data_IF_078961393147
#
_entry.id   IF_078961393147
#
_cell.length_a   1.000
_cell.length_b   1.000
_cell.length_c   1.000
_cell.angle_alpha   90.00
_cell.angle_beta   90.00
_cell.angle_gamma   90.00
#
_symmetry.space_group_name_H-M   'P 1'
#
loop_
_entity.id
_entity.type
_entity.pdbx_description
1 polymer ?
#
# COMPACT_ATOMS: atom_id res chain seq x y z
N UNK A 1 14.22 -1.33 -6.82
CA UNK A 1 13.26 -0.73 -6.39
C UNK A 1 12.84 0.79 -6.93
N UNK A 2 13.52 1.57 -7.53
CA UNK A 2 13.48 3.09 -7.75
C UNK A 2 12.81 2.54 -9.62
N UNK A 3 12.86 1.58 -9.71
CA UNK A 3 12.15 1.26 -11.28
C UNK A 3 10.38 1.35 -11.39
N UNK A 4 10.32 0.49 -10.10
CA UNK A 4 9.10 -0.49 -10.15
C UNK A 4 8.10 0.77 -9.11
N UNK A 5 8.71 1.12 -8.20
CA UNK A 5 7.83 1.63 -7.07
C UNK A 5 7.64 3.01 -7.09
N UNK A 6 8.43 3.83 -8.07
CA UNK A 6 7.80 4.89 -8.02
C UNK A 6 6.80 5.05 -9.56
N UNK A 7 6.80 3.74 -10.78
CA UNK A 7 5.96 3.46 -11.75
C UNK A 7 4.47 3.36 -11.18
N UNK A 8 4.38 2.43 -10.06
CA UNK A 8 2.91 2.01 -8.97
C UNK A 8 2.24 3.42 -8.73
N UNK A 9 3.28 4.23 -7.93
CA UNK A 9 3.06 5.46 -7.02
C UNK A 9 2.48 6.42 -8.14
N UNK A 10 3.22 6.43 -9.16
CA UNK A 10 2.54 7.36 -10.15
C UNK A 10 1.25 7.11 -10.62
N UNK A 11 0.80 5.70 -11.21
CA UNK A 11 -0.38 5.13 -11.34
C UNK A 11 -1.41 5.81 -10.25
N UNK A 12 -0.53 5.31 -8.79
CA UNK A 12 -1.99 5.40 -7.92
C UNK A 12 -2.26 6.81 -7.97
N UNK A 13 -0.65 8.24 -7.87
CA UNK A 13 -1.37 9.39 -7.27
C UNK A 13 -2.25 9.91 -8.71
N UNK A 14 -1.94 9.55 -10.18
CA UNK A 14 -2.98 9.53 -11.64
C UNK A 14 -4.13 9.44 -10.99
N UNK A 15 -4.52 7.84 -10.98
CA UNK A 15 -6.08 7.40 -10.40
C UNK A 15 -6.89 7.76 -9.03
N UNK A 16 -6.10 8.04 -8.12
CA UNK A 16 -6.55 7.98 -6.83
C UNK A 16 -7.12 9.26 -6.54
N UNK A 17 -5.90 10.12 -7.19
CA UNK A 17 -6.39 12.13 -6.97
C UNK A 17 -6.80 12.35 -8.27
N UNK A 18 -7.47 11.50 -9.39
CA UNK A 18 -8.26 12.16 -10.23
C UNK A 18 -7.49 12.72 -11.47
N UNK A 19 -6.13 12.81 -11.28
CA UNK A 19 -5.64 13.93 -11.99
C UNK A 19 -5.34 13.53 -13.53
N UNK A 20 -5.19 14.13 -14.44
CA UNK A 20 -5.23 14.21 -15.91
C UNK A 20 -3.99 12.83 -16.34
N UNK A 21 -4.66 12.16 -17.60
CA UNK A 21 -3.41 11.56 -18.19
C UNK A 21 -2.52 12.70 -18.74
N UNK A 22 -2.59 13.55 -18.82
CA UNK A 22 -1.85 14.58 -19.72
C UNK A 22 -2.05 16.17 -19.36
N UNK A 23 -1.31 17.02 -19.72
CA UNK A 23 -1.61 18.85 -19.14
C UNK A 23 -0.34 19.16 -20.29
N UNK A 24 -1.52 20.37 -20.49
CA UNK A 24 -0.48 21.33 -20.93
C UNK A 24 0.38 22.48 -20.38
N UNK A 25 1.63 22.70 -20.94
CA UNK A 25 2.59 23.48 -20.16
C UNK A 25 3.33 24.43 -21.20
N UNK A 26 3.10 25.79 -21.37
CA UNK A 26 3.95 26.72 -22.56
C UNK A 26 3.18 26.14 -23.62
N UNK A 27 2.24 25.57 -24.08
CA UNK A 27 1.33 24.85 -25.55
C UNK A 27 2.19 23.82 -25.79
N UNK A 28 3.17 23.03 -25.13
CA UNK A 28 3.15 21.78 -25.14
C UNK A 28 2.31 20.42 -24.61
N UNK A 29 2.31 19.62 -24.89
CA UNK A 29 1.58 18.71 -24.04
C UNK A 29 2.52 17.47 -23.47
N UNK A 30 2.02 17.54 -22.06
CA UNK A 30 3.16 16.58 -21.10
C UNK A 30 2.62 15.32 -20.46
N UNK A 31 2.97 13.86 -20.41
CA UNK A 31 2.32 13.21 -19.75
C UNK A 31 2.43 13.30 -18.36
N UNK A 32 1.50 13.58 -17.55
CA UNK A 32 1.42 13.46 -16.23
C UNK A 32 1.93 12.57 -15.36
N UNK A 33 1.72 10.82 -15.72
CA UNK A 33 2.95 9.81 -15.68
C UNK A 33 4.44 10.04 -15.35
N UNK A 34 4.97 10.73 -16.56
CA UNK A 34 6.16 10.52 -16.38
C UNK A 34 6.76 11.56 -15.81
N UNK A 35 5.60 13.18 -15.96
CA UNK A 35 6.04 14.33 -15.09
C UNK A 35 6.35 13.44 -13.00
N UNK A 36 5.14 12.91 -12.86
CA UNK A 36 4.93 12.41 -11.59
C UNK A 36 6.53 11.25 -11.01
N UNK A 37 6.69 10.76 -12.17
CA UNK A 37 8.18 10.30 -11.90
C UNK A 37 9.19 10.40 -12.03
N UNK A 38 9.28 11.66 -12.69
CA UNK A 38 10.61 12.36 -12.36
C UNK A 38 10.56 13.32 -11.35
N UNK A 39 9.23 13.69 -10.95
CA UNK A 39 8.99 14.50 -9.52
C UNK A 39 9.56 13.94 -8.26
N UNK A 40 8.76 12.37 -8.06
CA UNK A 40 8.70 11.55 -7.27
C UNK A 40 10.45 11.12 -6.97
N UNK A 41 11.11 10.13 -8.00
CA UNK A 41 12.58 9.99 -8.50
C UNK A 41 13.20 11.46 -7.48
N UNK A 42 12.86 12.32 -8.17
CA UNK A 42 13.67 14.01 -7.87
C UNK A 42 13.88 14.03 -6.46
N UNK A 43 12.62 14.41 -5.81
CA UNK A 43 12.29 14.62 -4.26
C UNK A 43 12.81 13.63 -3.32
N UNK A 44 13.18 12.35 -4.02
CA UNK A 44 13.49 11.45 -2.96
C UNK A 44 15.32 11.62 -3.40
N UNK A 45 16.01 11.93 -4.33
CA UNK A 45 17.26 11.61 -4.82
C UNK A 45 17.71 13.20 -4.27
N UNK A 46 16.89 14.19 -4.49
CA UNK A 46 16.83 15.72 -3.54
C UNK A 46 17.18 15.42 -2.18
N UNK A 47 16.72 15.20 -1.46
CA UNK A 47 16.54 14.22 0.00
C UNK A 47 17.38 13.76 0.55
N UNK A 48 17.85 12.31 -0.15
CA UNK A 48 18.96 11.58 0.18
C UNK A 48 20.26 12.25 -0.12
N UNK A 49 20.35 12.87 -0.80
CA UNK A 49 21.87 14.13 -1.20
C UNK A 49 22.08 15.45 -0.47
N UNK A 50 20.66 16.02 -0.39
CA UNK A 50 21.08 17.18 0.24
C UNK A 50 21.28 16.97 2.08
N UNK A 51 20.13 15.89 2.37
CA UNK A 51 19.81 15.73 3.85
C UNK A 51 21.27 14.59 4.87
N UNK A 52 21.65 13.67 3.96
CA UNK A 52 22.48 12.66 4.24
C UNK A 52 21.53 11.30 5.19
N UNK A 53 22.10 10.84 5.96
CA UNK A 53 21.52 9.88 6.58
C UNK A 53 20.71 10.15 7.67
N UNK A 54 21.38 11.23 8.62
CA UNK A 54 20.91 11.98 9.76
C UNK A 54 19.44 12.48 9.37
N UNK A 55 19.41 13.27 8.57
CA UNK A 55 18.02 13.91 8.19
C UNK A 55 17.00 12.37 7.85
N UNK A 56 17.50 11.58 6.95
CA UNK A 56 16.91 10.74 6.79
C UNK A 56 16.18 10.18 7.81
N UNK A 57 17.40 9.41 8.52
CA UNK A 57 16.65 8.73 9.65
C UNK A 57 15.27 9.77 10.89
N UNK A 58 15.69 11.16 10.47
CA UNK A 58 15.12 12.25 11.67
C UNK A 58 13.43 12.36 10.39
N UNK A 59 13.45 12.02 9.53
CA UNK A 59 11.95 11.88 8.29
C UNK A 59 11.33 10.95 8.52
N UNK A 60 12.18 9.87 8.56
CA UNK A 60 11.69 8.85 8.69
C UNK A 60 10.45 8.41 10.20
N UNK A 61 11.29 9.24 11.30
CA UNK A 61 10.79 8.95 12.47
C UNK A 61 9.07 9.61 12.15
N UNK A 62 9.17 10.73 11.82
CA UNK A 62 8.28 11.64 11.28
C UNK A 62 7.03 11.22 10.87
N UNK A 63 7.27 10.73 9.42
CA UNK A 63 6.52 10.17 8.17
C UNK A 63 6.25 8.71 8.76
N UNK A 64 6.87 7.82 9.79
CA UNK A 64 6.46 6.49 10.81
C UNK A 64 5.22 7.09 11.91
N UNK A 65 5.65 7.75 12.22
CA UNK A 65 4.30 8.68 13.16
C UNK A 65 2.84 9.19 12.26
N UNK A 66 3.70 10.09 11.26
CA UNK A 66 2.17 10.43 10.93
C UNK A 66 1.23 9.04 10.00
N UNK A 67 1.96 8.05 9.37
CA UNK A 67 1.87 6.91 8.99
C UNK A 67 0.77 6.36 9.78
N UNK A 68 1.09 6.09 10.81
CA UNK A 68 0.65 5.11 12.27
C UNK A 68 -0.67 5.94 12.43
N UNK A 69 -0.22 6.98 12.58
CA UNK A 69 -2.04 8.23 13.02
C UNK A 69 -2.82 8.02 12.32
N UNK A 70 -2.68 7.83 10.37
CA UNK A 70 -3.42 7.63 9.57
C UNK A 70 -4.18 6.08 9.37
N UNK A 71 -3.25 5.44 9.65
CA UNK A 71 -3.53 3.97 9.09
C UNK A 71 -4.54 3.18 10.50
N UNK A 72 -4.08 3.99 11.64
CA UNK A 72 -4.93 3.84 12.96
C UNK A 72 -6.31 4.43 12.81
N UNK A 73 -6.25 5.57 11.99
CA UNK A 73 -7.50 6.22 11.96
C UNK A 73 -8.82 5.91 10.78
N UNK A 74 -7.96 5.11 9.91
CA UNK A 74 -8.24 4.33 8.79
C UNK A 74 -8.84 3.06 8.91
N UNK A 75 -8.15 2.25 9.87
CA UNK A 75 -8.65 0.76 10.49
C UNK A 75 -10.04 1.12 11.43
N UNK A 76 -9.80 2.27 12.25
CA UNK A 76 -11.24 2.50 12.94
C UNK A 76 -12.11 2.69 12.21
N UNK A 77 -11.77 3.26 11.76
CA UNK A 77 -13.16 3.88 10.46
C UNK A 77 -13.60 2.54 9.76
N UNK A 78 -12.96 1.80 8.86
CA UNK A 78 -13.32 0.72 8.67
C UNK A 78 -14.07 -0.60 9.30
N UNK A 79 -13.73 -0.47 10.26
CA UNK A 79 -14.00 -1.71 11.43
C UNK A 79 -15.67 -0.75 11.84
N UNK A 80 -15.59 0.17 12.29
CA UNK A 80 -17.18 0.64 12.51
C UNK A 80 -18.14 0.50 11.40
N UNK A 81 -17.32 1.39 10.13
CA UNK A 81 -18.26 1.38 8.75
C UNK A 81 -18.77 -0.17 8.16
N UNK A 82 -17.69 -0.82 8.81
CA UNK A 82 -17.52 -2.07 8.15
C UNK A 82 -17.69 -3.47 8.82
N UNK A 83 -18.61 -4.10 9.62
CA UNK A 83 -18.79 -4.81 10.18
C UNK A 83 -17.45 -5.80 9.99
N UNK A 84 -17.39 -6.61 10.58
CA UNK A 84 -16.18 -7.82 10.22
C UNK A 84 -16.69 -8.81 9.77
N UNK A 85 -18.25 -9.63 10.24
CA UNK A 85 -18.74 -10.28 9.80
C UNK A 85 -20.08 -10.35 8.23
N UNK A 86 -19.61 -8.86 7.88
CA UNK A 86 -19.70 -8.30 6.76
C UNK A 86 -19.06 -8.02 5.52
N UNK A 87 -17.64 -8.44 6.28
CA UNK A 87 -16.68 -8.47 5.46
C UNK A 87 -16.07 -9.97 5.28
N UNK A 88 -16.44 -11.02 6.12
CA UNK A 88 -16.49 -12.66 6.08
C UNK A 88 -17.33 -13.05 5.24
N UNK A 89 -18.59 -12.41 5.33
CA UNK A 89 -19.50 -13.10 4.31
C UNK A 89 -19.14 -12.64 2.58
N UNK A 90 -18.71 -11.22 2.38
CA UNK A 90 -17.79 -10.82 1.32
C UNK A 90 -16.94 -11.65 0.88
N UNK A 91 -15.95 -12.38 1.63
CA UNK A 91 -14.99 -13.21 1.32
C UNK A 91 -15.62 -14.40 0.78
N UNK A 92 -16.69 -14.58 1.29
CA UNK A 92 -17.45 -16.10 0.86
C UNK A 92 -17.66 -16.59 -0.41
N UNK A 93 -17.95 -14.69 -1.07
CA UNK A 93 -18.67 -15.02 -2.40
C UNK A 93 -17.21 -14.84 -3.43
N UNK A 94 -16.35 -15.75 -3.38
CA UNK A 94 -15.57 -16.30 -4.19
C UNK A 94 -16.11 -17.49 -5.58
N UNK A 95 -15.24 -17.72 -6.35
CA UNK A 95 -15.85 -18.40 -7.34
C UNK A 95 -15.29 -19.91 -6.65
N UNK A 96 -16.34 -20.76 -7.50
CA UNK A 96 -16.22 -22.34 -6.86
C UNK A 96 -14.85 -23.11 -7.06
N UNK A 97 -13.98 -23.31 -6.01
CA UNK A 97 -13.30 -24.42 -5.87
C UNK A 97 -11.59 -22.87 -5.61
N UNK A 98 -12.46 -21.96 -5.02
CA UNK A 98 -11.20 -21.04 -4.92
C UNK A 98 -11.29 -20.16 -3.40
N UNK A 99 -11.59 -21.19 -2.58
CA UNK A 99 -11.69 -20.80 -1.16
C UNK A 99 -10.72 -19.44 -0.59
N UNK A 100 -11.57 -18.31 -0.30
CA UNK A 100 -10.49 -17.34 0.33
C UNK A 100 -9.83 -17.37 1.97
N UNK A 101 -10.99 -18.17 2.62
CA UNK A 101 -11.04 -18.74 3.69
C UNK A 101 -10.66 -19.77 4.15
N UNK A 102 -10.22 -20.78 3.50
CA UNK A 102 -9.70 -22.24 3.87
C UNK A 102 -8.34 -22.37 3.04
N UNK A 103 -7.65 -22.54 4.26
CA UNK A 103 -6.09 -22.46 4.26
C UNK A 103 -5.44 -23.72 3.38
N UNK A 104 -6.45 -24.74 3.64
CA UNK A 104 -5.98 -25.98 2.82
C UNK A 104 -6.59 -26.33 1.81
N UNK A 105 -7.21 -25.56 1.42
CA UNK A 105 -8.08 -25.43 -0.52
C UNK A 105 -7.06 -24.45 -1.24
N UNK A 106 -5.68 -24.78 -0.60
CA UNK A 106 -5.01 -24.03 -1.49
C UNK A 106 -3.86 -25.05 -2.66
N UNK A 107 -4.15 -26.53 -2.58
CA UNK A 107 -2.93 -27.57 -3.18
C UNK A 107 -3.11 -27.43 -4.81
N UNK A 108 -4.66 -26.91 -5.51
CA UNK A 108 -4.83 -27.02 -6.44
C UNK A 108 -4.19 -25.41 -6.88
N UNK A 109 -4.28 -24.32 -6.38
CA UNK A 109 -3.78 -22.75 -6.70
C UNK A 109 -2.36 -22.85 -7.31
N UNK A 110 -2.32 -22.41 -8.16
CA UNK A 110 -0.84 -22.16 -8.99
C UNK A 110 -0.32 -21.11 -8.40
N UNK A 111 1.13 -21.10 -7.62
CA UNK A 111 1.93 -20.60 -7.26
C UNK A 111 1.49 -20.15 -5.06
N UNK A 112 0.55 -20.90 -4.58
CA UNK A 112 0.02 -21.08 -3.61
C UNK A 112 -0.55 -22.09 -3.23
N UNK A 113 0.73 -23.18 -2.96
CA UNK A 113 1.54 -24.50 -2.51
C UNK A 113 1.99 -24.61 -1.20
N UNK A 114 2.15 -25.41 -0.91
CA UNK A 114 2.65 -26.00 1.10
C UNK A 114 4.22 -25.50 0.27
N UNK A 115 4.71 -25.56 -0.61
CA UNK A 115 5.99 -25.01 -1.40
C UNK A 115 6.47 -23.64 -0.83
N UNK A 116 5.04 -22.81 -1.03
CA UNK A 116 5.18 -21.59 -1.26
C UNK A 116 5.63 -20.48 0.05
N UNK A 117 5.10 -21.54 1.67
CA UNK A 117 4.61 -20.97 2.47
C UNK A 117 6.36 -21.70 3.07
N UNK A 118 6.87 -22.88 2.98
CA UNK A 118 7.90 -23.44 3.02
C UNK A 118 9.10 -22.53 2.69
N UNK A 119 8.94 -21.85 1.25
CA UNK A 119 10.11 -20.72 0.64
C UNK A 119 9.77 -19.71 2.02
N UNK A 120 8.88 -19.41 2.08
CA UNK A 120 8.64 -18.25 2.95
C UNK A 120 9.25 -18.07 4.08
N UNK A 121 9.12 -19.13 4.78
CA UNK A 121 9.67 -19.68 6.23
C UNK A 121 11.33 -19.72 5.89
N UNK A 122 11.82 -20.14 4.76
CA UNK A 122 13.10 -20.39 4.57
C UNK A 122 13.56 -18.83 4.97
N UNK A 123 12.60 -18.20 3.61
CA UNK A 123 12.66 -16.72 3.12
C UNK A 123 13.70 -16.09 4.47
N UNK A 124 12.56 -16.12 5.50
CA UNK A 124 12.87 -15.65 7.03
C UNK A 124 14.07 -15.64 7.39
N UNK A 125 14.47 -17.06 7.38
CA UNK A 125 15.73 -16.66 7.66
C UNK A 125 17.26 -16.47 7.26
N UNK A 126 16.88 -16.35 6.05
CA UNK A 126 17.93 -16.91 4.63
C UNK A 126 18.29 -15.05 4.36
N UNK A 127 16.92 -14.11 5.23
CA UNK A 127 16.84 -12.94 4.22
C UNK A 127 16.79 -12.18 5.95
N UNK A 128 17.57 -12.48 6.39
CA UNK A 128 17.45 -11.83 8.05
C UNK A 128 18.31 -10.74 8.07
N UNK A 129 18.25 -9.25 7.97
CA UNK A 129 18.72 -8.32 8.19
C UNK A 129 20.18 -8.36 6.55
N UNK A 130 18.91 -8.83 5.98
CA UNK A 130 20.00 -9.14 4.31
C UNK A 130 19.49 -7.72 3.38
N UNK A 131 18.20 -7.14 4.31
CA UNK A 131 17.67 -6.16 3.09
C UNK A 131 18.57 -4.41 3.46
N UNK A 132 19.13 -4.24 2.19
CA UNK A 132 20.19 -3.50 2.34
C UNK A 132 19.58 -1.50 2.34
N UNK A 133 18.17 -1.58 2.35
CA UNK A 133 17.66 -0.35 2.35
C UNK A 133 17.50 -0.45 4.14
N UNK A 134 17.15 -1.05 4.64
CA UNK A 134 17.76 -0.98 6.51
C UNK A 134 18.89 -0.97 7.08
N UNK A 135 19.85 -1.20 6.30
CA UNK A 135 21.29 -1.69 6.74
C UNK A 135 21.98 -0.30 7.80
N UNK A 136 20.99 0.67 7.28
CA UNK A 136 21.98 2.02 7.71
C UNK A 136 21.06 2.62 9.13
N UNK A 137 19.94 1.69 9.08
CA UNK A 137 19.06 1.99 10.71
C UNK A 137 20.20 0.93 11.61
N UNK A 138 20.44 -0.61 10.77
CA UNK A 138 21.14 -1.22 11.63
C UNK A 138 22.10 -0.73 12.59
N UNK A 139 23.28 0.06 11.99
CA UNK A 139 24.18 0.55 12.13
C UNK A 139 24.48 1.83 13.08
N UNK A 140 23.24 2.57 12.71
CA UNK A 140 22.75 3.35 13.69
C UNK A 140 22.63 3.84 15.24
N UNK A 141 22.31 2.35 15.29
CA UNK A 141 22.37 2.48 17.07
C UNK A 141 23.46 3.09 17.83
N UNK A 142 23.31 3.73 18.99
CA UNK A 142 24.57 3.88 19.73
C UNK A 142 25.45 2.81 20.84
N UNK A 143 24.55 1.90 21.35
CA UNK A 143 24.59 0.62 21.51
C UNK A 143 24.26 -0.79 21.63
N UNK A 144 24.56 -2.06 21.69
CA UNK A 144 23.75 -3.03 21.07
C UNK A 144 22.59 -3.34 22.17
N UNK A 145 22.22 -2.37 23.10
CA UNK A 145 21.30 -2.70 24.16
C UNK A 145 20.05 -1.71 22.96
N UNK A 146 20.44 -0.44 22.67
CA UNK A 146 19.66 0.31 22.01
C UNK A 146 19.07 -0.58 20.13
N UNK A 147 19.95 -0.89 19.67
CA UNK A 147 19.92 -1.90 18.48
C UNK A 147 18.87 -2.76 18.89
N UNK A 148 18.72 -3.33 20.11
CA UNK A 148 17.33 -4.52 19.98
C UNK A 148 16.70 -4.12 20.45
N UNK A 149 16.48 -2.73 21.62
CA UNK A 149 14.94 -2.35 21.96
C UNK A 149 14.95 -1.67 20.45
N UNK A 150 14.99 -0.71 19.61
CA UNK A 150 14.77 -0.54 18.17
C UNK A 150 14.07 -1.63 17.97
N UNK A 151 14.26 -2.82 17.72
CA UNK A 151 13.95 -3.88 17.34
C UNK A 151 12.23 -4.54 18.11
N UNK A 152 12.75 -4.66 19.54
CA UNK A 152 11.32 -4.90 20.31
C UNK A 152 10.11 -3.22 19.70
N UNK A 153 10.64 -2.32 19.86
CA UNK A 153 9.76 -1.34 19.80
C UNK A 153 9.25 -1.19 18.11
N UNK A 154 10.42 -1.59 17.04
CA UNK A 154 9.87 -1.69 15.50
C UNK A 154 8.81 -2.76 15.39
N UNK A 155 8.74 -3.55 16.53
CA UNK A 155 7.57 -4.48 15.91
C UNK A 155 6.20 -4.16 16.12
N UNK A 156 5.77 -3.17 17.38
CA UNK A 156 4.68 -2.40 17.63
C UNK A 156 3.98 -1.92 16.64
N UNK A 157 4.89 -0.74 15.68
CA UNK A 157 4.38 -0.08 14.83
C UNK A 157 4.12 -0.87 13.43
N UNK A 158 4.67 -2.27 13.42
CA UNK A 158 4.47 -3.47 12.21
C UNK A 158 3.05 -3.78 12.39
N UNK A 159 1.80 -3.71 13.51
CA UNK A 159 0.41 -4.03 13.91
C UNK A 159 -0.20 -3.07 13.31
N UNK A 160 -0.37 -1.86 13.55
CA UNK A 160 -1.00 -0.86 12.75
C UNK A 160 -0.83 -1.01 10.97
N UNK A 161 0.60 -0.94 10.65
CA UNK A 161 0.66 -0.78 9.03
C UNK A 161 0.00 -2.14 8.64
N UNK A 162 0.59 -4.06 9.21
CA UNK A 162 -0.28 -5.15 8.95
C UNK A 162 -1.90 -4.98 8.99
N UNK A 163 -2.73 -4.15 9.90
CA UNK A 163 -4.07 -4.57 9.87
C UNK A 163 -4.37 -3.29 8.56
N UNK A 164 -3.93 -1.97 9.18
CA UNK A 164 -4.82 -0.75 8.29
C UNK A 164 -4.65 -1.69 6.51
N UNK A 165 -3.41 -2.07 6.20
CA UNK A 165 -3.07 -2.88 5.09
C UNK A 165 -3.61 -3.85 4.42
N UNK A 166 -3.96 -4.68 5.69
CA UNK A 166 -4.75 -6.03 5.10
C UNK A 166 -6.27 -5.52 5.37
N UNK A 167 -7.17 -4.66 6.28
CA UNK A 167 -8.27 -4.36 5.97
C UNK A 167 -8.72 -3.56 4.68
N UNK A 168 -8.02 -2.72 3.98
CA UNK A 168 -8.29 -1.99 2.80
C UNK A 168 -8.32 -3.07 1.93
N UNK A 169 -7.86 -3.99 1.39
CA UNK A 169 -7.79 -4.99 0.38
C UNK A 169 -9.32 -6.12 0.50
N UNK A 170 -9.31 -6.61 1.95
CA UNK A 170 -10.48 -7.48 2.14
C UNK A 170 -11.90 -6.32 2.45
N UNK A 171 -12.06 -5.06 2.88
CA UNK A 171 -12.92 -4.38 2.62
C UNK A 171 -13.32 -4.00 1.05
N UNK A 172 -12.59 -3.79 0.32
CA UNK A 172 -12.18 -3.19 -1.15
C UNK A 172 -13.08 -4.56 -2.27
N UNK A 173 -12.45 -6.03 -1.57
CA UNK A 173 -12.76 -7.24 -2.21
C UNK A 173 -14.25 -7.40 -2.15
N UNK A 174 -14.95 -7.18 -0.45
CA UNK A 174 -16.21 -7.39 -0.06
C UNK A 174 -17.27 -6.94 -0.85
N UNK A 175 -16.76 -5.09 -1.21
CA UNK A 175 -17.43 -4.02 -1.84
C UNK A 175 -17.74 -4.46 -3.45
N UNK A 176 -16.48 -5.20 -3.94
CA UNK A 176 -16.70 -5.69 -5.37
C UNK A 176 -17.46 -6.93 -5.64
N UNK A 177 -17.93 -7.67 -4.60
CA UNK A 177 -18.80 -9.42 -4.56
C UNK A 177 -20.05 -9.03 -3.96
N UNK A 178 -20.09 -8.49 -2.97
CA UNK A 178 -20.79 -8.62 -2.42
C UNK A 178 -22.28 -8.03 -2.50
N UNK A 179 -23.73 -9.01 -3.21
CA UNK A 179 -24.73 -8.20 -3.68
C UNK A 179 -24.96 -7.00 -2.68
N UNK A 180 -25.06 -6.77 -1.63
CA UNK A 180 -25.75 -5.31 -1.04
C UNK A 180 -24.35 -4.33 -1.68
N UNK A 181 -23.15 -4.24 -2.14
CA UNK A 181 -22.54 -3.01 -2.63
C UNK A 181 -22.24 -3.20 -4.35
N UNK A 182 -23.24 -3.79 -4.85
CA UNK A 182 -23.34 -4.07 -6.19
C UNK A 182 -23.37 -2.87 -6.88
N UNK A 183 -24.11 -1.66 -6.20
CA UNK A 183 -24.34 -0.19 -7.44
C UNK A 183 -22.47 0.59 -6.96
N UNK A 184 -22.07 0.62 -5.82
CA UNK A 184 -20.31 0.76 -5.18
C UNK A 184 -19.29 -0.21 -6.49
N UNK A 185 -19.73 -1.47 -6.19
CA UNK A 185 -18.54 -1.81 -7.91
C UNK A 185 -18.96 -1.88 -8.94
N UNK A 186 -20.26 -1.52 -9.39
CA UNK A 186 -20.63 -0.97 -10.87
C UNK A 186 -20.05 0.49 -10.98
N UNK A 187 -19.75 1.56 -10.10
CA UNK A 187 -19.56 3.09 -9.94
C UNK A 187 -17.87 2.29 -10.19
N UNK A 188 -17.07 1.53 -9.40
CA UNK A 188 -15.60 1.09 -9.52
C UNK A 188 -15.26 0.59 -10.71
N UNK A 189 -15.91 -0.14 -11.13
CA UNK A 189 -15.85 -0.53 -12.61
C UNK A 189 -15.77 0.29 -13.43
N UNK A 190 -16.80 1.00 -13.80
CA UNK A 190 -17.15 2.16 -14.54
C UNK A 190 -15.31 3.06 -14.65
N UNK A 191 -15.02 3.29 -13.42
CA UNK A 191 -13.25 3.70 -13.10
C UNK A 191 -12.81 3.24 -13.89
N UNK A 192 -12.33 1.88 -13.70
CA UNK A 192 -11.64 0.96 -13.88
C UNK A 192 -11.60 0.71 -15.67
N UNK A 193 -12.64 0.89 -16.35
CA UNK A 193 -12.72 0.66 -17.69
C UNK A 193 -12.02 1.70 -18.08
N UNK A 194 -11.97 3.18 -17.76
CA UNK A 194 -11.34 3.92 -18.05
C UNK A 194 -10.06 3.76 -18.02
N UNK A 195 -9.18 2.35 -17.25
CA UNK A 195 -7.48 2.28 -17.48
C UNK A 195 -7.83 1.11 -18.40
N UNK A 196 -6.74 1.52 -19.47
CA UNK A 196 -6.27 0.69 -20.44
C UNK A 196 -5.19 -0.73 -20.21
N UNK A 197 -4.21 -0.48 -19.27
CA UNK A 197 -3.71 -1.37 -18.90
C UNK A 197 -4.27 -2.58 -17.92
N UNK A 198 -4.22 -3.72 -17.99
CA UNK A 198 -4.56 -4.48 -16.81
C UNK A 198 -4.04 -4.54 -15.68
N UNK A 199 -3.27 -4.84 -15.93
CA UNK A 199 -1.66 -4.17 -14.68
C UNK A 199 -2.14 -3.10 -13.73
N UNK A 200 -2.34 -2.29 -13.98
CA UNK A 200 -2.69 -0.73 -13.38
C UNK A 200 -4.08 -1.00 -12.75
N UNK A 201 -4.87 -1.59 -13.71
CA UNK A 201 -6.32 -1.73 -13.27
C UNK A 201 -6.48 -2.14 -12.08
N UNK A 202 -5.61 -3.35 -11.82
CA UNK A 202 -5.24 -4.42 -10.68
C UNK A 202 -5.00 -3.78 -9.36
N UNK A 203 -4.28 -2.62 -9.78
CA UNK A 203 -3.53 -2.27 -8.63
C UNK A 203 -4.40 -1.08 -8.33
N UNK A 204 -5.14 -0.03 -8.71
CA UNK A 204 -6.16 0.42 -8.87
C UNK A 204 -7.51 -0.10 -7.76
N UNK A 205 -7.91 -1.50 -7.70
CA UNK A 205 -9.37 -1.81 -7.20
C UNK A 205 -9.53 -1.56 -5.89
N UNK A 206 -8.36 -1.41 -5.35
CA UNK A 206 -8.32 -0.91 -3.54
C UNK A 206 -8.12 0.40 -3.48
N UNK A 207 -7.56 1.20 -4.34
CA UNK A 207 -7.60 2.59 -4.11
C UNK A 207 -9.06 3.02 -4.78
N UNK A 208 -9.44 2.80 -5.80
CA UNK A 208 -10.63 3.44 -6.48
C UNK A 208 -11.65 2.87 -5.52
N UNK A 209 -12.10 1.87 -4.71
CA UNK A 209 -12.98 1.59 -3.89
C UNK A 209 -13.04 2.58 -2.49
N UNK A 210 -12.03 3.03 -2.37
CA UNK A 210 -11.69 3.49 -1.04
C UNK A 210 -12.35 5.19 -1.06
N UNK A 211 -12.54 5.70 -2.32
CA UNK A 211 -12.83 6.93 -2.75
C UNK A 211 -14.86 7.03 -2.31
N UNK A 212 -15.41 5.64 -2.67
CA UNK A 212 -16.57 5.73 -2.31
C UNK A 212 -16.84 5.72 -0.72
N UNK A 213 -16.27 5.46 0.27
CA UNK A 213 -16.38 6.07 1.91
C UNK A 213 -15.71 6.80 2.70
N UNK A 214 -14.25 6.94 2.01
CA UNK A 214 -13.54 7.36 3.07
C UNK A 214 -14.24 9.28 2.70
N UNK A 215 -13.91 9.87 4.01
CA UNK A 215 -13.60 11.34 4.12
C UNK A 215 -12.72 12.12 3.17
N UNK A 216 -13.63 13.20 2.84
CA UNK A 216 -12.54 13.80 2.00
C UNK A 216 -10.75 14.13 2.96
N UNK A 217 -11.00 14.66 3.83
CA UNK A 217 -9.45 14.76 4.56
C UNK A 217 -9.22 13.63 4.59
N UNK A 218 -9.37 12.10 4.80
CA UNK A 218 -8.83 10.92 4.89
C UNK A 218 -8.19 10.49 3.79
N UNK A 219 -9.07 10.80 2.61
CA UNK A 219 -8.62 10.93 1.25
C UNK A 219 -6.74 11.58 0.94
N UNK A 220 -7.35 12.53 1.81
CA UNK A 220 -5.85 13.33 0.87
C UNK A 220 -4.83 12.70 2.32
N UNK A 221 -5.28 12.65 4.03
CA UNK A 221 -4.08 12.22 4.41
C UNK A 221 -3.35 10.59 4.01
N UNK A 222 -4.84 9.73 3.30
CA UNK A 222 -3.77 8.44 2.78
C UNK A 222 -3.27 8.95 2.04
N UNK A 223 -3.19 9.57 0.83
CA UNK A 223 -2.24 10.08 -0.32
C UNK A 223 -0.89 10.66 0.17
N UNK A 224 -1.38 11.62 1.30
CA UNK A 224 -0.18 11.93 1.73
C UNK A 224 0.62 10.32 2.73
N UNK A 225 0.46 9.48 3.06
CA UNK A 225 0.57 7.95 3.55
C UNK A 225 1.77 7.39 2.19
N UNK A 226 0.84 7.53 1.37
CA UNK A 226 1.48 7.05 -0.25
C UNK A 226 2.68 7.95 -0.63
N UNK A 227 2.52 9.03 -0.32
CA UNK A 227 3.57 9.80 -1.10
C UNK A 227 4.84 9.65 0.33
N UNK A 228 4.80 9.45 1.53
CA UNK A 228 5.58 9.50 2.32
C UNK A 228 6.53 8.26 2.02
N UNK A 229 5.56 6.69 2.06
CA UNK A 229 5.95 5.72 1.83
C UNK A 229 6.94 5.77 0.76
N UNK A 230 7.13 6.39 -0.35
CA UNK A 230 7.34 6.58 -1.33
C UNK A 230 8.80 7.14 -1.95
N UNK A 231 8.87 8.08 -0.63
CA UNK A 231 10.12 8.98 -0.48
C UNK A 231 11.40 7.99 0.95
N UNK A 232 11.02 7.44 1.33
CA UNK A 232 11.22 6.49 2.56
C UNK A 232 11.94 4.95 2.07
#
# INVERSE_FOLDING_TARGET
NFGIFPAVGANFFIHYCGLPTTYEFIGMGFSTYHSLLVVLVGLSMYYTFAGGQIAVLVTDFFQSFFVNIVLVTILALLIIKFPLSQVFEGLQYSEEGKSLLDPFDTGNVEGFNPWYFMIGLFGMILNRMAWQGSQAYHVSAKSPHEAKMAGVLGSFRGWALLWGFTMLPLVAYMIMHHPDYADWAKQVNAQLALIPDEQVRDQMVTPLTMTLYMPVGLMGAFAAVMFAAFIT
#
